data_IF_830972304700
#
_entry.id   IF_830972304700
#
_cell.length_a   1.000
_cell.length_b   1.000
_cell.length_c   1.000
_cell.angle_alpha   90.00
_cell.angle_beta   90.00
_cell.angle_gamma   90.00
#
_symmetry.space_group_name_H-M   'P 1'
#
loop_
_entity.id
_entity.type
_entity.pdbx_description
1 polymer ?
#
# COMPACT_ATOMS: atom_id res chain seq x y z
N UNK A 1 -0.56 -31.02 34.19
CA UNK A 1 0.30 -31.67 33.03
C UNK A 1 1.71 -30.43 32.84
N UNK A 2 2.80 -30.38 33.30
CA UNK A 2 3.87 -29.71 33.46
C UNK A 2 4.15 -29.81 31.30
N UNK A 3 4.27 -28.02 30.96
CA UNK A 3 4.71 -28.25 29.96
C UNK A 3 5.92 -28.45 29.01
N UNK A 4 6.82 -29.04 30.33
CA UNK A 4 7.96 -30.19 29.65
C UNK A 4 7.25 -31.32 29.23
N UNK A 5 5.97 -31.95 29.84
CA UNK A 5 5.60 -33.12 29.32
C UNK A 5 5.13 -33.27 28.38
N UNK A 6 4.45 -32.19 28.02
CA UNK A 6 3.66 -31.93 26.81
C UNK A 6 4.55 -31.71 25.97
N UNK A 7 5.79 -31.34 26.03
CA UNK A 7 6.65 -31.31 24.76
C UNK A 7 7.42 -32.71 24.64
N UNK A 8 7.55 -33.53 25.33
CA UNK A 8 7.85 -35.15 25.23
C UNK A 8 7.45 -35.51 24.82
N UNK A 9 5.87 -35.79 25.07
CA UNK A 9 4.55 -36.34 24.84
C UNK A 9 4.21 -35.67 23.11
N UNK A 10 4.55 -34.91 22.59
CA UNK A 10 4.30 -33.96 21.36
C UNK A 10 5.64 -35.05 20.56
N UNK A 11 5.19 -35.76 19.98
CA UNK A 11 6.25 -36.54 19.16
C UNK A 11 6.03 -35.60 18.45
N UNK A 12 7.85 -35.68 17.66
CA UNK A 12 8.29 -35.09 16.73
C UNK A 12 7.55 -35.29 15.29
N UNK A 13 6.21 -33.87 15.13
CA UNK A 13 5.77 -33.69 13.80
C UNK A 13 6.71 -33.53 13.07
N UNK A 14 7.44 -34.40 12.46
CA UNK A 14 7.65 -34.80 11.23
C UNK A 14 6.90 -34.39 9.84
N UNK A 15 6.89 -33.90 9.39
CA UNK A 15 6.61 -33.78 7.63
C UNK A 15 7.29 -34.17 6.75
N UNK A 16 7.23 -35.18 7.19
CA UNK A 16 8.33 -35.67 6.03
C UNK A 16 7.77 -35.85 4.63
N UNK A 17 8.32 -34.86 4.16
CA UNK A 17 8.04 -34.96 2.63
C UNK A 17 8.66 -35.88 1.47
N UNK A 18 7.32 -36.95 1.85
CA UNK A 18 8.17 -38.54 1.03
C UNK A 18 8.51 -37.60 -0.51
N UNK A 19 9.42 -37.10 -1.09
CA UNK A 19 9.32 -36.88 -2.39
C UNK A 19 9.86 -38.26 -3.01
N UNK A 20 8.58 -39.08 -3.31
CA UNK A 20 8.26 -40.40 -3.92
C UNK A 20 9.37 -40.22 -4.95
N UNK A 21 9.80 -41.28 -5.29
CA UNK A 21 10.61 -42.03 -6.72
C UNK A 21 11.20 -40.68 -7.66
N UNK A 22 12.68 -40.89 -8.38
CA UNK A 22 13.19 -40.36 -9.25
C UNK A 22 12.49 -39.86 -10.15
N UNK A 23 11.49 -38.99 -10.39
CA UNK A 23 10.85 -38.30 -11.19
C UNK A 23 11.70 -36.77 -11.68
N UNK A 24 12.61 -37.27 -12.42
CA UNK A 24 13.51 -36.05 -12.81
C UNK A 24 12.67 -35.32 -13.95
N UNK A 25 11.50 -34.43 -12.55
CA UNK A 25 11.19 -33.25 -12.91
C UNK A 25 12.36 -32.32 -14.14
N UNK A 26 11.94 -32.61 -15.35
CA UNK A 26 13.45 -31.55 -16.18
C UNK A 26 12.49 -30.13 -15.56
N UNK A 27 12.56 -29.19 -14.86
CA UNK A 27 12.07 -27.95 -14.53
C UNK A 27 12.50 -27.36 -15.79
N UNK A 28 11.25 -27.29 -16.23
CA UNK A 28 11.47 -26.05 -17.40
C UNK A 28 12.18 -25.09 -17.05
N UNK A 29 12.75 -24.53 -17.40
CA UNK A 29 13.86 -23.71 -17.50
C UNK A 29 12.48 -22.59 -16.73
N UNK A 30 12.78 -22.21 -15.38
CA UNK A 30 11.21 -20.81 -15.04
C UNK A 30 11.94 -19.82 -16.25
N UNK A 31 10.90 -19.05 -17.03
CA UNK A 31 11.48 -18.34 -17.76
C UNK A 31 11.27 -17.05 -16.74
N UNK A 32 12.39 -16.17 -16.80
CA UNK A 32 12.21 -15.42 -15.52
C UNK A 32 11.48 -14.11 -16.27
N UNK A 33 10.49 -14.28 -15.64
CA UNK A 33 9.76 -12.74 -16.10
C UNK A 33 9.75 -11.63 -15.16
N UNK A 34 9.39 -10.70 -15.85
CA UNK A 34 9.64 -9.32 -14.87
C UNK A 34 8.80 -9.41 -13.23
N UNK A 35 9.16 -8.70 -12.27
CA UNK A 35 8.53 -8.91 -11.35
C UNK A 35 7.46 -7.91 -11.04
N UNK A 36 6.47 -8.12 -10.31
CA UNK A 36 5.40 -7.26 -9.61
C UNK A 36 4.52 -6.66 -10.94
N UNK A 37 4.24 -5.61 -10.78
CA UNK A 37 3.69 -4.40 -11.39
C UNK A 37 4.69 -4.14 -12.82
N UNK A 38 5.87 -4.35 -12.66
CA UNK A 38 7.29 -3.84 -13.59
C UNK A 38 6.73 -4.52 -14.99
N UNK A 39 6.25 -5.68 -15.09
CA UNK A 39 4.94 -6.38 -16.30
C UNK A 39 4.55 -5.84 -17.07
N UNK A 40 3.52 -4.81 -16.24
CA UNK A 40 2.28 -3.97 -17.22
C UNK A 40 3.10 -3.25 -17.39
N UNK A 41 4.23 -2.30 -16.65
CA UNK A 41 5.02 -0.84 -17.06
C UNK A 41 6.21 -1.14 -16.97
N UNK A 42 6.54 -1.84 -18.39
CA UNK A 42 7.83 -2.17 -18.25
C UNK A 42 9.27 -1.02 -18.18
N UNK A 43 8.94 0.25 -18.98
CA UNK A 43 9.92 1.36 -18.75
C UNK A 43 10.25 2.19 -17.46
N UNK A 44 11.77 2.44 -17.89
CA UNK A 44 12.44 2.61 -16.48
C UNK A 44 11.60 4.25 -15.94
N UNK A 45 11.08 4.92 -17.07
CA UNK A 45 10.25 6.50 -16.74
C UNK A 45 9.13 5.93 -16.49
N UNK A 46 8.25 5.02 -15.80
CA UNK A 46 7.03 4.75 -15.00
C UNK A 46 7.52 4.63 -13.16
N UNK A 47 8.37 4.54 -13.28
CA UNK A 47 9.13 3.93 -11.82
C UNK A 47 10.00 5.11 -11.28
N UNK A 48 11.00 5.75 -12.35
CA UNK A 48 11.42 6.69 -11.67
C UNK A 48 12.41 7.89 -12.73
N UNK A 49 12.72 9.12 -12.29
CA UNK A 49 13.21 10.25 -13.00
C UNK A 49 14.33 10.66 -12.29
N UNK A 50 15.27 11.02 -12.93
CA UNK A 50 16.35 11.97 -12.36
C UNK A 50 16.45 13.34 -13.18
N UNK A 51 16.11 14.44 -11.52
CA UNK A 51 16.35 15.49 -11.66
C UNK A 51 17.54 16.01 -11.89
N UNK A 52 17.16 17.11 -12.82
CA UNK A 52 18.78 18.34 -12.62
C UNK A 52 19.07 18.62 -11.35
N UNK A 53 18.97 18.61 -10.55
CA UNK A 53 19.82 18.98 -9.33
C UNK A 53 19.85 17.28 -8.56
N UNK A 54 20.09 16.55 -9.04
CA UNK A 54 21.01 15.07 -8.55
C UNK A 54 19.96 14.44 -7.80
N UNK A 55 19.14 14.51 -7.98
CA UNK A 55 17.88 13.65 -6.59
C UNK A 55 16.91 13.06 -7.87
N UNK A 56 16.71 11.50 -7.48
CA UNK A 56 15.92 10.89 -7.82
C UNK A 56 14.66 10.84 -7.36
N UNK A 57 13.84 10.96 -8.24
CA UNK A 57 12.67 10.78 -7.65
C UNK A 57 11.63 9.04 -8.29
N UNK A 58 11.33 8.57 -7.88
CA UNK A 58 10.33 7.39 -7.58
C UNK A 58 8.73 6.85 -7.29
N UNK A 59 8.30 6.77 -8.18
CA UNK A 59 6.91 6.34 -8.70
C UNK A 59 6.66 5.21 -8.28
N UNK A 60 5.05 5.24 -7.58
CA UNK A 60 4.71 3.84 -6.78
C UNK A 60 3.50 4.09 -7.15
N UNK A 61 2.65 3.25 -7.09
CA UNK A 61 1.02 3.31 -7.27
C UNK A 61 0.42 2.91 -6.04
N UNK A 62 1.47 2.63 -5.07
CA UNK A 62 1.05 2.76 -3.93
C UNK A 62 1.11 3.38 -2.87
N UNK A 63 -0.22 2.95 -2.34
CA UNK A 63 -0.49 4.87 -0.81
C UNK A 63 0.30 4.38 0.91
N UNK A 64 0.53 5.19 0.81
CA UNK A 64 0.84 5.09 2.82
C UNK A 64 0.15 5.15 3.53
N UNK A 65 0.01 3.80 4.26
CA UNK A 65 -1.39 3.73 5.29
C UNK A 65 -1.00 3.73 6.54
N UNK A 66 0.22 4.56 6.86
CA UNK A 66 1.17 4.07 8.39
C UNK A 66 2.17 3.08 8.43
N UNK A 67 1.94 2.13 7.19
CA UNK A 67 3.25 0.47 7.05
C UNK A 67 4.61 1.11 6.53
N UNK A 68 4.54 2.09 6.47
CA UNK A 68 6.32 3.15 6.25
C UNK A 68 6.47 2.67 4.65
N UNK A 69 5.34 2.43 3.75
CA UNK A 69 6.51 2.01 2.59
C UNK A 69 6.98 3.09 1.79
N UNK A 70 6.63 4.42 2.08
CA UNK A 70 7.32 5.50 1.32
C UNK A 70 8.45 5.18 1.91
N UNK A 71 9.18 4.88 2.93
CA UNK A 71 10.55 4.89 2.86
C UNK A 71 11.48 3.34 2.66
N UNK A 72 10.12 2.44 2.66
CA UNK A 72 10.89 1.66 2.50
C UNK A 72 11.54 1.00 0.58
N UNK A 73 10.18 1.55 -0.18
CA UNK A 73 10.29 1.88 -1.63
C UNK A 73 11.78 3.35 -1.87
N UNK A 74 12.19 4.14 -1.05
CA UNK A 74 13.24 4.57 -1.28
C UNK A 74 14.59 4.11 -0.81
N UNK A 75 13.99 3.32 -0.18
CA UNK A 75 15.76 2.20 0.94
C UNK A 75 15.83 1.51 -0.34
N UNK A 76 14.83 0.87 -1.09
CA UNK A 76 15.19 0.01 -1.98
C UNK A 76 15.84 0.55 -3.05
N UNK A 77 15.19 1.93 -3.67
CA UNK A 77 15.98 2.59 -4.95
C UNK A 77 17.21 2.77 -4.72
N UNK A 78 17.26 3.66 -3.26
CA UNK A 78 19.00 3.79 -2.71
C UNK A 78 19.73 3.11 -2.93
N UNK A 79 19.32 1.81 -2.61
CA UNK A 79 20.50 0.56 -2.67
C UNK A 79 20.46 0.35 -3.76
N UNK A 80 19.90 0.19 -5.01
CA UNK A 80 20.21 -0.38 -6.43
C UNK A 80 21.01 0.99 -7.13
N UNK A 81 20.99 2.39 -6.64
CA UNK A 81 21.66 3.31 -7.36
C UNK A 81 22.80 3.74 -6.49
N UNK A 82 22.78 3.11 -5.57
CA UNK A 82 24.08 3.92 -5.05
C UNK A 82 23.87 4.86 -4.40
N UNK A 83 22.27 5.21 -3.90
CA UNK A 83 22.23 6.90 -3.30
C UNK A 83 22.19 7.10 -1.94
N UNK A 84 22.27 8.18 -1.22
CA UNK A 84 21.94 8.47 -0.12
C UNK A 84 20.22 8.39 0.05
N UNK A 85 19.83 8.05 1.15
CA UNK A 85 18.27 8.07 1.33
C UNK A 85 17.66 9.63 0.79
N UNK A 86 18.26 10.77 1.68
CA UNK A 86 18.02 12.13 1.07
C UNK A 86 17.74 12.45 -0.53
N UNK A 87 18.81 11.67 -1.22
CA UNK A 87 18.77 11.75 -2.79
C UNK A 87 17.52 11.56 -3.49
N UNK A 88 16.79 10.52 -2.33
CA UNK A 88 15.62 9.97 -3.01
C UNK A 88 14.12 10.74 -2.45
N UNK A 89 13.15 10.96 -3.14
CA UNK A 89 11.59 11.20 -3.66
C UNK A 89 10.78 10.38 -3.41
N UNK A 90 10.41 9.85 -2.91
CA UNK A 90 9.03 8.89 -3.19
C UNK A 90 7.63 9.72 -3.84
N UNK A 91 7.02 9.81 -5.01
CA UNK A 91 5.91 9.81 -5.23
C UNK A 91 4.78 8.70 -5.02
N UNK A 92 3.98 8.41 -4.48
CA UNK A 92 3.07 7.90 -4.00
C UNK A 92 1.37 7.75 -4.72
N UNK A 93 1.01 6.85 -5.40
CA UNK A 93 -0.34 6.71 -5.50
C UNK A 93 -1.17 8.44 -6.28
N UNK A 94 -0.44 8.79 -6.78
CA UNK A 94 -0.57 10.07 -7.77
C UNK A 94 -1.20 9.13 -9.37
N UNK A 95 -2.63 9.18 -8.88
CA UNK A 95 -3.06 8.84 -10.83
C UNK A 95 -2.86 9.30 -11.61
N UNK A 96 -2.43 10.43 -11.79
CA UNK A 96 -1.56 11.16 -12.86
C UNK A 96 -0.08 10.73 -13.12
N UNK A 97 0.58 10.50 -12.42
CA UNK A 97 2.13 10.50 -12.39
C UNK A 97 2.56 9.31 -12.19
N UNK A 98 1.77 8.49 -11.47
CA UNK A 98 2.37 6.97 -10.37
C UNK A 98 1.88 5.40 -11.87
N UNK A 99 2.26 4.65 -11.74
CA UNK A 99 2.01 3.42 -12.17
C UNK A 99 0.75 2.90 -11.74
N UNK A 100 -0.03 2.16 -12.59
CA UNK A 100 -1.45 1.62 -12.03
C UNK A 100 -1.03 0.33 -11.25
N UNK A 101 -1.05 0.40 -9.94
CA UNK A 101 -0.74 -1.13 -9.31
C UNK A 101 -1.45 -1.66 -8.52
N UNK A 102 -2.72 -0.93 -9.22
CA UNK A 102 -3.89 -1.39 -8.04
C UNK A 102 -4.07 -1.15 -6.62
N UNK A 103 -4.88 -2.20 -5.61
CA UNK A 103 -5.20 -1.19 -4.35
C UNK A 103 -4.02 -1.63 -3.72
N UNK A 104 -3.76 -0.76 -2.27
CA UNK A 104 -2.94 -0.92 -1.96
C UNK A 104 -3.41 -1.70 -0.58
N UNK A 105 -3.18 -3.59 -0.85
CA UNK A 105 -3.93 -4.60 0.01
C UNK A 105 -3.22 -5.67 -0.07
N UNK A 106 -3.26 -6.93 0.85
CA UNK A 106 -2.76 -8.27 1.07
C UNK A 106 -1.11 -8.16 0.91
N UNK A 107 -1.04 -7.35 1.76
CA UNK A 107 0.71 -7.12 1.92
C UNK A 107 1.59 -7.01 0.64
N UNK A 108 1.21 -6.95 -0.13
CA UNK A 108 2.01 -7.11 -1.19
C UNK A 108 2.84 -5.73 -1.74
N UNK A 109 2.84 -4.49 -1.24
CA UNK A 109 3.73 -3.71 -1.81
C UNK A 109 4.67 -3.67 -1.74
N UNK A 110 5.98 -4.44 -1.12
CA UNK A 110 7.08 -4.75 -0.84
C UNK A 110 7.25 -5.75 -1.85
N UNK A 111 6.46 -7.15 -1.78
CA UNK A 111 6.55 -7.91 -3.05
C UNK A 111 6.44 -7.73 -3.93
N UNK A 112 5.29 -7.00 -4.59
CA UNK A 112 4.95 -6.56 -5.99
C UNK A 112 5.94 -5.30 -6.53
N UNK A 113 5.56 -4.05 -5.86
CA UNK A 113 6.19 -2.81 -5.70
C UNK A 113 7.61 -2.50 -5.75
N UNK A 114 7.81 -2.87 -4.64
CA UNK A 114 9.19 -2.78 -4.21
C UNK A 114 10.18 -3.44 -4.76
N UNK A 115 9.64 -4.68 -5.19
CA UNK A 115 10.48 -5.77 -6.39
C UNK A 115 10.61 -4.83 -7.64
N UNK A 116 9.26 -4.15 -8.14
CA UNK A 116 9.36 -3.17 -9.22
C UNK A 116 10.53 -2.41 -9.65
N UNK A 117 10.18 -1.69 -8.39
CA UNK A 117 11.22 -0.14 -7.91
C UNK A 117 13.21 -0.84 -8.15
N UNK A 118 13.07 -1.92 -7.39
CA UNK A 118 14.26 -2.90 -7.50
C UNK A 118 15.18 -2.50 -8.81
N UNK A 119 13.93 -3.73 -9.81
CA UNK A 119 14.46 -3.89 -10.80
C UNK A 119 14.86 -2.68 -11.63
N UNK A 120 13.82 -1.63 -11.68
CA UNK A 120 13.75 -0.43 -12.74
C UNK A 120 15.30 0.22 -12.15
N UNK A 121 15.47 0.26 -10.78
CA UNK A 121 16.70 1.15 -10.36
C UNK A 121 18.31 0.66 -10.58
N UNK A 122 17.77 -0.98 -10.60
CA UNK A 122 19.32 -1.66 -11.01
C UNK A 122 19.33 -1.64 -12.41
N UNK A 123 18.30 -1.81 -13.28
CA UNK A 123 18.42 -1.33 -15.26
C UNK A 123 19.19 -0.06 -14.86
N UNK A 124 18.36 0.94 -14.45
CA UNK A 124 18.91 2.26 -14.41
C UNK A 124 20.02 2.14 -14.43
N UNK A 125 20.84 1.84 -13.15
CA UNK A 125 21.91 1.68 -12.54
C UNK A 125 22.75 1.71 -13.63
N UNK A 126 22.27 0.05 -14.20
CA UNK A 126 23.24 -0.27 -15.39
C UNK A 126 23.73 0.47 -16.78
N UNK A 127 22.16 1.39 -17.28
CA UNK A 127 22.14 2.04 -18.08
C UNK A 127 23.10 3.72 -17.98
N UNK A 128 23.09 3.87 -16.86
CA UNK A 128 23.80 5.12 -16.38
C UNK A 128 25.09 4.99 -16.69
N UNK A 129 25.73 3.88 -16.31
CA UNK A 129 27.04 3.19 -16.49
C UNK A 129 27.55 3.07 -18.03
N UNK A 130 26.69 2.52 -18.47
CA UNK A 130 26.61 2.29 -19.94
C UNK A 130 27.09 3.40 -20.55
N UNK A 131 25.94 4.55 -20.47
CA UNK A 131 26.34 5.87 -20.96
C UNK A 131 27.38 6.78 -20.80
N UNK A 132 27.95 6.32 -19.60
CA UNK A 132 28.97 6.73 -18.54
C UNK A 132 30.53 6.31 -19.63
N UNK A 133 30.67 5.14 -19.77
CA UNK A 133 31.54 3.99 -20.67
C UNK A 133 31.50 4.71 -21.66
N UNK A 134 30.20 4.92 -22.54
CA UNK A 134 30.48 5.48 -23.95
C UNK A 134 31.02 6.66 -24.15
N UNK A 135 30.45 7.80 -23.27
CA UNK A 135 31.41 8.80 -23.03
C UNK A 135 32.57 9.24 -23.24
N UNK A 136 33.42 8.14 -21.96
CA UNK A 136 34.60 8.21 -21.64
C UNK A 136 35.17 6.95 -22.35
N UNK A 137 34.76 6.46 -23.25
CA UNK A 137 35.26 5.25 -24.24
C UNK A 137 36.20 4.15 -23.53
N UNK A 138 35.32 3.68 -22.33
CA UNK A 138 36.12 2.87 -21.11
C UNK A 138 34.72 1.83 -21.27
N UNK A 139 35.30 0.85 -20.60
CA UNK A 139 34.07 -0.51 -20.23
C UNK A 139 33.43 -0.18 -18.80
N UNK A 140 32.53 -0.27 -18.64
CA UNK A 140 31.07 -0.03 -17.85
C UNK A 140 31.75 -0.76 -16.20
N UNK A 141 32.76 -2.02 -16.15
CA UNK A 141 33.36 -2.34 -15.32
C UNK A 141 34.57 -1.79 -14.90
N UNK A 142 34.88 -0.68 -15.48
CA UNK A 142 35.99 -0.23 -15.25
C UNK A 142 35.75 1.45 -14.16
N UNK A 143 34.33 1.88 -14.29
CA UNK A 143 33.47 2.84 -13.71
C UNK A 143 32.53 2.03 -11.85
N UNK A 144 32.85 3.02 -11.24
CA UNK A 144 31.88 3.09 -10.20
C UNK A 144 31.38 4.23 -9.80
N UNK A 145 30.32 3.77 -8.90
CA UNK A 145 28.91 4.82 -8.48
C UNK A 145 28.69 5.00 -7.13
N UNK A 146 28.24 6.05 -6.92
CA UNK A 146 28.25 6.65 -5.48
C UNK A 146 28.04 7.92 -5.33
N UNK A 147 26.47 8.29 -4.70
CA UNK A 147 25.91 9.35 -4.42
C UNK A 147 25.59 10.32 -5.28
N UNK A 148 25.06 9.61 -6.88
CA UNK A 148 24.63 9.88 -7.84
C UNK A 148 25.67 10.80 -8.56
N UNK A 149 27.07 9.99 -8.44
CA UNK A 149 28.15 10.45 -9.21
C UNK A 149 28.84 9.49 -9.76
N UNK A 150 29.36 8.92 -11.09
CA UNK A 150 29.69 8.36 -11.79
C UNK A 150 31.40 8.55 -11.99
N UNK A 151 32.19 7.72 -11.13
CA UNK A 151 33.59 7.38 -11.58
C UNK A 151 34.35 6.72 -12.29
N UNK A 152 35.39 6.89 -12.48
CA UNK A 152 36.49 5.76 -13.24
C UNK A 152 38.39 6.28 -12.89
N UNK A 153 38.12 5.97 -14.29
CA UNK A 153 40.12 5.91 -13.98
C UNK A 153 40.45 7.16 -14.51
N UNK A 154 41.89 7.93 -14.08
CA UNK A 154 42.41 8.86 -14.37
C UNK A 154 41.73 10.35 -13.65
N UNK A 155 40.90 9.82 -12.55
CA UNK A 155 40.08 11.09 -11.84
C UNK A 155 38.77 11.62 -12.37
N UNK A 156 38.18 10.77 -13.36
CA UNK A 156 37.05 10.99 -14.43
C UNK A 156 35.69 10.93 -12.94
N UNK A 157 35.39 12.40 -13.74
CA UNK A 157 33.87 12.22 -12.88
C UNK A 157 33.14 12.90 -13.24
N UNK A 158 31.48 12.33 -13.68
CA UNK A 158 30.09 12.90 -13.51
C UNK A 158 29.35 12.86 -13.23
N UNK A 159 28.11 13.64 -12.66
CA UNK A 159 26.81 13.12 -11.95
C UNK A 159 26.03 12.55 -13.09
N UNK A 160 24.50 12.29 -12.34
CA UNK A 160 23.91 11.48 -13.21
C UNK A 160 22.67 12.88 -13.97
N UNK A 161 22.64 13.95 -13.14
CA UNK A 161 21.83 14.92 -14.10
C UNK A 161 23.14 15.71 -14.96
N UNK A 162 24.69 15.80 -15.15
CA UNK A 162 25.31 16.21 -15.83
C UNK A 162 25.65 15.40 -17.45
N UNK A 163 25.71 13.62 -17.04
CA UNK A 163 25.52 12.46 -17.84
C UNK A 163 23.73 12.89 -18.45
N UNK A 164 23.04 13.01 -18.38
CA UNK A 164 21.74 13.01 -18.79
C UNK A 164 21.05 14.07 -19.18
N UNK A 165 21.54 15.20 -18.86
CA UNK A 165 21.49 16.75 -19.66
C UNK A 165 20.02 16.81 -19.53
N UNK A 166 19.27 16.62 -18.83
CA UNK A 166 17.42 16.94 -18.88
C UNK A 166 17.07 15.65 -19.62
N UNK A 167 18.03 14.69 -20.38
CA UNK A 167 16.88 13.38 -20.90
C UNK A 167 16.62 12.64 -19.61
N UNK A 168 15.77 11.82 -20.41
CA UNK A 168 14.96 10.96 -19.35
C UNK A 168 15.81 9.71 -19.59
N UNK A 169 15.66 8.47 -18.75
CA UNK A 169 16.08 7.25 -19.20
C UNK A 169 14.71 6.09 -19.42
N UNK A 170 14.54 6.30 -21.08
CA UNK A 170 12.68 5.97 -21.03
C UNK A 170 12.57 4.30 -21.53
N UNK A 171 14.49 3.54 -21.66
CA UNK A 171 14.78 2.35 -21.90
C UNK A 171 13.26 1.40 -21.17
N UNK A 172 12.98 0.28 -22.10
CA UNK A 172 12.60 -1.09 -21.39
C UNK A 172 13.38 -1.81 -20.69
N UNK A 173 12.84 -1.68 -19.70
CA UNK A 173 13.50 -3.12 -18.46
C UNK A 173 13.37 -4.18 -19.12
N UNK A 174 14.55 -4.94 -19.57
CA UNK A 174 14.38 -6.38 -20.37
C UNK A 174 15.71 -7.51 -19.19
N UNK A 175 15.52 -8.79 -19.50
CA UNK A 175 15.76 -9.16 -18.36
C UNK A 175 17.12 -9.83 -18.91
N UNK A 176 18.38 -10.22 -18.94
CA UNK A 176 18.63 -10.51 -17.22
C UNK A 176 19.23 -9.43 -16.66
N UNK A 177 18.22 -8.75 -15.17
CA UNK A 177 18.51 -7.41 -14.57
C UNK A 177 19.69 -8.34 -13.41
N UNK A 178 21.22 -7.42 -13.14
CA UNK A 178 21.63 -7.93 -12.23
C UNK A 178 21.79 -7.11 -10.84
N UNK A 179 21.21 -7.47 -10.25
CA UNK A 179 20.31 -7.29 -8.50
C UNK A 179 21.58 -6.98 -7.43
N UNK A 180 21.86 -6.32 -6.80
CA UNK A 180 23.04 -6.19 -5.55
C UNK A 180 22.94 -7.60 -4.61
N UNK A 181 23.43 -8.28 -4.38
CA UNK A 181 23.29 -9.72 -3.20
C UNK A 181 23.39 -8.84 -1.97
N UNK A 182 23.41 -9.84 -1.10
CA UNK A 182 22.90 -9.39 0.62
C UNK A 182 24.27 -8.82 1.14
N UNK A 183 25.50 -9.24 0.41
CA UNK A 183 26.68 -8.87 1.35
C UNK A 183 26.98 -7.48 0.43
N UNK A 184 26.32 -6.95 -1.08
CA UNK A 184 26.55 -5.96 -0.79
C UNK A 184 25.64 -4.49 -0.93
N UNK A 185 24.48 -5.10 -0.01
CA UNK A 185 23.59 -3.88 1.34
C UNK A 185 24.56 -3.17 1.92
N UNK A 186 24.14 -1.64 1.86
CA UNK A 186 24.25 -0.48 2.64
C UNK A 186 23.19 -0.31 3.23
N UNK A 187 21.94 -0.26 2.71
CA UNK A 187 21.25 0.45 3.36
C UNK A 187 19.55 -0.49 3.44
N UNK A 188 19.24 -1.15 2.96
CA UNK A 188 18.33 -2.72 2.62
C UNK A 188 18.99 -3.56 4.24
N UNK A 189 18.03 -3.92 4.82
CA UNK A 189 18.21 -4.24 6.12
C UNK A 189 19.10 -3.84 7.43
N UNK A 190 18.90 -2.25 7.20
CA UNK A 190 19.62 -1.36 8.07
C UNK A 190 18.11 -0.80 8.51
N UNK A 191 18.35 -0.23 9.82
CA UNK A 191 17.46 0.74 10.17
C UNK A 191 17.41 2.12 9.73
N UNK A 192 16.48 2.52 8.81
CA UNK A 192 16.86 4.17 8.10
C UNK A 192 15.06 4.53 9.02
N UNK A 193 15.31 6.19 9.45
CA UNK A 193 14.05 6.47 10.12
C UNK A 193 13.06 6.74 9.30
N UNK A 194 11.90 6.82 9.36
CA UNK A 194 10.74 7.31 8.16
C UNK A 194 11.07 9.32 8.63
N UNK A 195 11.05 10.09 7.42
CA UNK A 195 11.13 11.36 7.98
C UNK A 195 9.41 11.95 8.12
N UNK A 196 8.50 11.16 7.87
CA UNK A 196 7.40 11.89 8.00
C UNK A 196 6.88 11.50 9.56
N UNK A 197 7.17 10.53 10.44
CA UNK A 197 6.95 10.16 11.67
C UNK A 197 7.68 11.73 12.77
N UNK A 198 8.36 12.36 12.56
CA UNK A 198 8.67 13.77 12.90
C UNK A 198 7.98 14.41 12.69
N UNK A 199 7.27 14.70 11.52
CA UNK A 199 5.97 16.07 11.44
C UNK A 199 4.97 15.69 12.22
N UNK A 200 4.51 13.97 11.97
CA UNK A 200 3.31 13.63 12.67
C UNK A 200 3.34 14.05 14.09
N UNK A 201 4.76 13.43 14.77
CA UNK A 201 4.15 13.99 16.16
C UNK A 201 4.35 15.39 16.48
N UNK A 202 5.36 15.90 15.70
CA UNK A 202 5.17 17.76 16.15
C UNK A 202 3.45 17.97 15.90
N UNK A 203 2.62 17.74 15.05
CA UNK A 203 1.74 18.05 14.97
C UNK A 203 1.77 18.63 13.70
N UNK A 204 2.66 18.63 12.52
CA UNK A 204 2.46 19.26 10.86
C UNK A 204 1.11 18.66 10.58
N UNK A 205 0.53 19.71 9.40
CA UNK A 205 -0.57 18.65 8.98
C UNK A 205 0.26 17.83 7.84
N UNK A 206 -0.09 16.58 7.95
CA UNK A 206 0.29 15.67 6.79
C UNK A 206 -0.60 14.83 6.36
N UNK A 207 -2.00 14.88 7.04
CA UNK A 207 -3.46 14.14 5.98
C UNK A 207 -3.87 14.95 5.91
N UNK A 208 -5.06 14.81 4.66
CA UNK A 208 -6.21 15.29 4.16
C UNK A 208 -6.43 16.08 4.58
N UNK A 209 -7.11 15.74 5.97
CA UNK A 209 -8.14 16.58 7.29
C UNK A 209 -7.46 17.76 7.98
N UNK A 210 -6.22 17.60 7.56
CA UNK A 210 -5.28 18.86 7.81
C UNK A 210 -5.24 19.59 7.47
N UNK A 211 -5.31 19.81 5.81
CA UNK A 211 -5.65 20.74 4.56
C UNK A 211 -6.30 21.93 5.20
N UNK A 212 -6.39 23.12 5.20
CA UNK A 212 -6.93 24.21 4.89
C UNK A 212 -6.35 25.62 3.53
N UNK A 213 -7.11 26.00 3.05
CA UNK A 213 -7.37 26.90 1.94
C UNK A 213 -8.38 27.90 2.47
N UNK A 214 -8.15 28.97 1.69
CA UNK A 214 -8.68 29.85 1.56
C UNK A 214 -10.18 29.68 1.32
N UNK A 215 -11.38 30.46 1.94
CA UNK A 215 -12.30 30.16 1.56
C UNK A 215 -12.97 29.17 2.01
N UNK A 216 -12.60 27.79 2.34
CA UNK A 216 -12.51 26.52 2.77
C UNK A 216 -13.73 26.21 3.47
N UNK A 217 -14.95 25.56 3.03
CA UNK A 217 -16.28 25.37 3.69
C UNK A 217 -16.04 23.84 4.34
N UNK A 218 -16.71 23.55 5.51
CA UNK A 218 -17.14 22.25 6.09
C UNK A 218 -18.14 21.66 5.98
N UNK A 219 -18.11 20.67 5.23
CA UNK A 219 -19.43 19.81 5.18
C UNK A 219 -19.55 18.30 6.22
N UNK A 220 -20.64 18.05 6.56
CA UNK A 220 -20.90 16.86 7.46
C UNK A 220 -22.13 16.40 7.17
N UNK A 221 -22.47 14.62 6.68
CA UNK A 221 -23.89 13.62 6.29
C UNK A 221 -24.33 13.42 7.42
N UNK A 222 -25.62 13.70 7.55
CA UNK A 222 -26.21 13.56 8.55
C UNK A 222 -26.96 12.26 8.43
N UNK A 223 -26.28 10.80 8.84
CA UNK A 223 -26.63 9.34 8.47
C UNK A 223 -27.77 8.49 9.31
N UNK A 224 -28.56 8.31 8.40
CA UNK A 224 -29.55 7.22 9.24
C UNK A 224 -29.30 6.36 10.49
N UNK A 225 -29.85 5.72 11.40
CA UNK A 225 -29.58 5.50 12.97
C UNK A 225 -29.18 3.93 12.34
N UNK A 226 -29.96 2.97 11.33
CA UNK A 226 -29.80 1.73 10.80
C UNK A 226 -29.76 1.32 9.58
N UNK A 227 -28.60 0.67 8.81
CA UNK A 227 -28.76 0.06 7.71
C UNK A 227 -30.30 -0.07 7.03
N UNK A 228 -30.69 0.33 5.76
CA UNK A 228 -31.63 0.55 5.42
C UNK A 228 -32.73 1.71 5.23
N UNK A 229 -32.89 2.05 6.65
CA UNK A 229 -33.77 3.32 7.12
C UNK A 229 -33.32 4.66 5.92
N UNK A 230 -34.66 4.99 5.99
CA UNK A 230 -34.95 6.23 4.75
C UNK A 230 -35.12 7.33 5.23
N UNK A 231 -35.15 8.67 5.01
CA UNK A 231 -35.36 9.53 5.23
C UNK A 231 -36.98 10.10 4.98
N UNK A 232 -38.03 9.96 5.79
CA UNK A 232 -39.31 10.31 5.92
C UNK A 232 -39.49 11.63 6.00
N UNK A 233 -39.04 12.03 7.31
CA UNK A 233 -39.27 14.08 7.14
C UNK A 233 -38.40 14.71 7.80
N UNK A 234 -38.03 15.77 7.10
CA UNK A 234 -37.05 16.83 7.36
C UNK A 234 -37.75 17.88 6.88
N UNK A 235 -37.70 18.99 7.52
CA UNK A 235 -37.59 20.49 7.17
C UNK A 235 -36.31 21.38 6.99
N UNK A 236 -36.15 21.56 6.16
CA UNK A 236 -34.57 22.37 5.72
C UNK A 236 -34.96 23.77 6.64
N UNK A 237 -36.28 24.48 6.37
CA UNK A 237 -36.37 26.19 7.16
C UNK A 237 -36.39 25.99 8.55
N UNK A 238 -37.28 24.77 8.56
CA UNK A 238 -36.83 24.52 10.44
C UNK A 238 -35.25 24.26 10.65
N UNK A 239 -34.69 23.83 10.11
CA UNK A 239 -33.28 23.12 10.19
C UNK A 239 -32.53 24.67 9.94
N UNK A 240 -32.62 25.38 9.52
CA UNK A 240 -32.14 26.55 8.72
C UNK A 240 -31.77 27.76 10.26
N UNK A 241 -33.13 27.40 10.47
CA UNK A 241 -33.93 28.67 11.32
C UNK A 241 -33.26 28.29 13.26
N UNK A 242 -33.02 26.88 13.45
CA UNK A 242 -33.00 26.57 14.89
C UNK A 242 -31.45 26.02 14.96
N UNK A 243 -30.54 25.91 13.72
CA UNK A 243 -29.68 25.22 13.89
C UNK A 243 -28.56 26.61 13.52
N UNK A 244 -27.45 27.05 14.60
CA UNK A 244 -26.87 28.27 14.15
C UNK A 244 -25.63 27.52 13.51
N UNK A 245 -24.86 28.60 12.47
CA UNK A 245 -24.10 28.40 11.50
C UNK A 245 -23.89 27.52 10.66
N UNK A 246 -25.57 26.91 10.24
CA UNK A 246 -25.53 26.29 8.67
C UNK A 246 -25.31 27.25 7.58
N UNK A 247 -24.43 27.37 6.29
CA UNK A 247 -24.13 27.90 5.30
C UNK A 247 -25.80 27.23 4.20
N UNK A 248 -25.53 26.25 4.50
CA UNK A 248 -26.37 25.33 3.13
C UNK A 248 -26.82 23.81 3.59
N UNK A 249 -28.00 23.28 3.06
CA UNK A 249 -28.61 22.35 3.40
C UNK A 249 -28.37 21.43 2.25
N UNK A 250 -27.68 20.27 1.71
CA UNK A 250 -27.96 19.52 0.49
C UNK A 250 -28.64 18.43 1.09
N UNK A 251 -29.80 18.20 -0.30
CA UNK A 251 -30.77 16.76 0.21
C UNK A 251 -30.73 16.39 -1.38
N UNK A 252 -30.45 14.91 -1.07
CA UNK A 252 -30.84 13.92 -2.54
C UNK A 252 -31.46 12.48 -1.56
N UNK A 253 -32.92 12.28 -2.23
CA UNK A 253 -33.32 11.46 -1.62
C UNK A 253 -32.97 10.52 -0.56
N UNK A 254 -32.61 10.24 -0.02
CA UNK A 254 -31.84 9.53 1.57
C UNK A 254 -30.38 10.40 1.70
N UNK A 255 -30.19 10.78 1.02
CA UNK A 255 -28.86 11.65 1.25
C UNK A 255 -29.02 13.28 1.94
N UNK A 256 -28.35 13.25 3.46
CA UNK A 256 -28.84 14.73 4.25
C UNK A 256 -27.47 15.16 4.17
N UNK A 257 -26.60 16.28 3.56
CA UNK A 257 -25.48 17.16 4.12
C UNK A 257 -25.81 18.37 4.55
N UNK A 258 -24.83 18.90 5.07
CA UNK A 258 -24.78 20.12 5.48
C UNK A 258 -23.13 20.69 5.60
N UNK A 259 -23.19 21.76 5.32
CA UNK A 259 -22.24 22.91 4.97
C UNK A 259 -22.20 23.82 6.01
N UNK A 260 -21.33 24.19 6.41
CA UNK A 260 -21.11 25.33 7.45
C UNK A 260 -19.76 26.52 7.20
N UNK A 261 -19.23 27.51 7.71
CA UNK A 261 -18.10 27.96 7.65
C UNK A 261 -16.78 27.10 8.47
N UNK A 262 -17.44 26.84 9.54
CA UNK A 262 -16.23 25.84 10.84
C UNK A 262 -16.27 24.63 10.98
N UNK A 263 -15.67 24.18 10.75
CA UNK A 263 -15.28 22.35 11.49
C UNK A 263 -15.97 22.05 12.75
N UNK A 264 -15.76 22.94 13.57
CA UNK A 264 -16.87 22.55 14.69
C UNK A 264 -18.31 22.89 14.53
N UNK A 265 -18.79 23.62 13.85
CA UNK A 265 -19.80 24.17 14.11
C UNK A 265 -20.63 23.11 12.91
N UNK A 266 -20.03 22.20 11.78
CA UNK A 266 -20.25 21.03 11.37
C UNK A 266 -20.76 20.19 12.55
N UNK A 267 -20.09 20.01 13.20
CA UNK A 267 -19.96 18.69 13.96
C UNK A 267 -21.37 19.20 14.87
N UNK A 268 -21.18 20.28 15.72
CA UNK A 268 -22.51 20.97 16.32
C UNK A 268 -23.71 20.40 15.59
N UNK A 269 -23.78 21.21 14.51
CA UNK A 269 -24.95 21.04 13.30
C UNK A 269 -25.52 19.90 13.09
N UNK A 270 -24.74 19.13 12.91
CA UNK A 270 -24.59 17.17 12.45
C UNK A 270 -25.97 16.97 13.78
N UNK A 271 -25.14 16.98 15.10
CA UNK A 271 -25.86 16.52 16.46
C UNK A 271 -27.45 16.83 16.30
N UNK A 272 -27.01 18.34 15.87
CA UNK A 272 -28.89 19.12 16.33
C UNK A 272 -29.45 18.07 15.38
N UNK A 273 -29.21 18.23 13.86
CA UNK A 273 -30.00 17.54 13.00
C UNK A 273 -30.41 16.59 13.29
N UNK A 274 -29.54 15.69 13.92
CA UNK A 274 -30.23 14.32 14.41
C UNK A 274 -31.12 14.04 14.97
N UNK A 275 -31.95 15.44 15.69
CA UNK A 275 -32.94 15.03 16.21
C UNK A 275 -34.26 15.82 15.84
N UNK A 276 -34.00 16.30 14.37
CA UNK A 276 -34.95 16.91 13.61
C UNK A 276 -35.57 16.34 12.39
N UNK A 277 -34.55 14.86 12.07
CA UNK A 277 -34.94 14.03 10.88
C UNK A 277 -35.69 12.87 11.83
N UNK A 278 -36.53 12.62 10.24
CA UNK A 278 -37.11 11.25 11.13
C UNK A 278 -36.87 10.05 9.70
N UNK A 279 -36.54 8.95 10.23
CA UNK A 279 -35.81 7.90 9.68
C UNK A 279 -36.51 6.72 9.58
N UNK A 280 -36.91 6.20 8.56
CA UNK A 280 -37.86 5.27 8.47
C UNK A 280 -37.14 3.58 9.49
N UNK A 281 -37.99 2.55 10.01
CA UNK A 281 -37.06 1.40 10.44
C UNK A 281 -36.28 0.71 9.35
N UNK A 282 -35.06 1.03 9.91
CA UNK A 282 -34.03 0.13 8.99
C UNK A 282 -33.78 -1.45 9.65
N UNK A 283 -32.85 -2.61 9.01
CA UNK A 283 -32.62 -3.56 9.57
C UNK A 283 -32.56 -3.42 10.63
N UNK A 284 -32.63 -4.16 11.39
CA UNK A 284 -32.21 -5.08 12.69
C UNK A 284 -30.86 -5.77 12.78
N UNK A 285 -30.39 -5.60 13.59
CA UNK A 285 -28.90 -6.42 13.47
C UNK A 285 -30.01 -7.78 14.39
N UNK A 286 -28.80 -9.26 13.91
CA UNK A 286 -29.28 -9.85 14.80
C UNK A 286 -29.26 -9.88 15.86
N UNK A 287 -30.31 -10.61 16.77
CA UNK A 287 -30.24 -10.75 18.23
C UNK A 287 -29.57 -12.02 18.35
N UNK A 288 -28.72 -12.06 19.46
CA UNK A 288 -28.27 -13.13 19.93
C UNK A 288 -26.98 -13.64 19.59
N UNK A 289 -26.31 -14.93 19.31
CA UNK A 289 -25.12 -15.13 18.77
C UNK A 289 -25.02 -14.95 17.52
N UNK A 290 -24.15 -14.07 16.99
CA UNK A 290 -23.98 -13.91 15.72
C UNK A 290 -23.66 -15.20 14.57
N UNK A 291 -22.32 -16.15 15.03
CA UNK A 291 -21.99 -17.45 14.98
C UNK A 291 -23.34 -18.29 15.12
N UNK A 292 -24.56 -18.83 15.42
CA UNK A 292 -25.83 -19.14 15.43
C UNK A 292 -26.40 -18.29 14.06
N UNK A 293 -26.20 -17.29 13.90
CA UNK A 293 -27.11 -16.49 13.14
C UNK A 293 -26.59 -16.55 11.52
N UNK A 294 -24.94 -16.84 11.76
CA UNK A 294 -24.59 -17.03 10.14
C UNK A 294 -24.36 -18.47 9.56
N UNK A 295 -24.56 -19.08 11.18
CA UNK A 295 -24.64 -20.79 10.68
C UNK A 295 -26.17 -21.17 10.28
N UNK A 296 -27.18 -20.48 10.42
CA UNK A 296 -28.24 -20.42 9.95
C UNK A 296 -29.02 -19.61 8.45
N UNK A 297 -27.87 -19.04 8.07
CA UNK A 297 -28.12 -18.50 6.69
C UNK A 297 -27.97 -19.82 6.01
N UNK A 298 -28.78 -19.84 4.73
CA UNK A 298 -28.58 -20.58 3.58
C UNK A 298 -27.53 -20.25 2.96
N UNK A 299 -26.64 -21.27 2.59
CA UNK A 299 -25.16 -21.63 2.15
C UNK A 299 -25.06 -22.05 0.51
N UNK A 300 -24.07 -22.13 -0.26
CA UNK A 300 -23.81 -22.46 -1.46
C UNK A 300 -22.52 -23.03 -0.79
N UNK A 301 -22.97 -24.70 -1.35
CA UNK A 301 -21.38 -25.08 -1.37
C UNK A 301 -21.28 -25.55 -2.43
N UNK A 302 -19.93 -25.25 -2.68
CA UNK A 302 -19.02 -25.91 -3.66
C UNK A 302 -18.16 -26.57 -3.55
N UNK A 303 -17.92 -27.91 -3.91
CA UNK A 303 -16.47 -28.66 -3.73
C UNK A 303 -15.43 -28.55 -4.77
N UNK A 304 -14.22 -27.61 -4.08
CA UNK A 304 -13.25 -27.44 -5.00
C UNK A 304 -12.51 -27.91 -5.25
N UNK A 305 -11.86 -29.17 -4.06
CA UNK A 305 -11.36 -29.98 -3.95
C UNK A 305 -11.94 -31.42 -3.78
N UNK A 306 -12.24 -32.31 -3.64
CA UNK A 306 -12.11 -34.30 -3.23
C UNK A 306 -10.65 -34.75 -3.70
N UNK A 307 -10.38 -34.53 -2.40
CA UNK A 307 -9.06 -36.23 -2.82
C UNK A 307 -9.05 -37.32 -1.74
N UNK A 308 -9.11 -38.63 -1.60
CA UNK A 308 -9.30 -39.71 -0.99
C UNK A 308 -10.50 -39.82 0.00
N UNK A 309 -10.38 -40.89 0.56
CA UNK A 309 -11.92 -41.59 1.55
C UNK A 309 -11.12 -41.32 2.66
N UNK A 310 -12.43 -40.98 3.66
CA UNK A 310 -11.66 -41.05 5.05
C UNK A 310 -12.76 -42.32 5.50
N UNK A 311 -11.53 -43.10 6.69
CA UNK A 311 -12.62 -44.23 7.11
C UNK A 311 -13.15 -43.80 8.61
N UNK A 312 -14.40 -44.85 8.26
CA UNK A 312 -15.35 -44.38 9.50
C UNK A 312 -15.55 -44.65 10.74
N UNK A 313 -14.54 -45.16 11.09
CA UNK A 313 -14.02 -45.84 12.68
C UNK A 313 -12.73 -45.03 13.53
N UNK A 314 -12.59 -44.02 12.55
CA UNK A 314 -11.39 -43.01 13.55
C UNK A 314 -11.68 -42.34 14.50
N UNK A 315 -11.49 -42.36 15.76
CA UNK A 315 -11.42 -41.16 16.91
C UNK A 315 -11.24 -39.86 16.02
N UNK A 316 -12.36 -38.83 15.89
CA UNK A 316 -11.72 -37.26 15.72
C UNK A 316 -11.87 -36.57 17.02
N UNK A 317 -10.56 -36.05 16.71
CA UNK A 317 -10.91 -34.68 17.40
C UNK A 317 -11.29 -33.95 16.98
N UNK A 318 -12.26 -32.82 17.27
CA UNK A 318 -12.72 -31.90 16.84
C UNK A 318 -12.75 -30.98 17.51
N UNK A 319 -12.90 -29.54 17.12
CA UNK A 319 -12.66 -28.38 17.39
C UNK A 319 -13.49 -27.02 16.55
N UNK A 320 -14.17 -26.52 17.13
CA UNK A 320 -14.75 -24.92 16.41
C UNK A 320 -14.22 -24.33 16.87
N UNK A 321 -13.80 -23.03 15.75
CA UNK A 321 -13.28 -21.52 15.94
C UNK A 321 -14.17 -20.82 15.57
N UNK A 322 -14.78 -19.89 16.28
CA UNK A 322 -15.54 -18.60 15.76
C UNK A 322 -14.67 -17.51 15.75
N UNK A 323 -14.90 -16.74 14.81
CA UNK A 323 -14.00 -15.18 14.91
C UNK A 323 -15.49 -13.67 14.81
N UNK A 324 -15.18 -12.92 15.99
CA UNK A 324 -16.36 -12.12 15.87
C UNK A 324 -16.05 -10.91 14.37
N UNK A 325 -17.35 -10.67 14.31
CA UNK A 325 -17.34 -9.68 13.51
C UNK A 325 -16.08 -8.43 13.97
N UNK A 326 -15.48 -8.39 13.00
CA UNK A 326 -13.94 -7.22 12.70
C UNK A 326 -14.34 -5.74 11.91
N UNK A 327 -13.95 -4.98 12.32
CA UNK A 327 -13.96 -3.72 11.28
C UNK A 327 -12.88 -2.76 11.29
N UNK A 328 -12.61 -2.62 10.43
CA UNK A 328 -10.61 -1.32 10.74
C UNK A 328 -11.76 -0.39 10.88
N UNK A 329 -11.47 0.54 12.20
CA UNK A 329 -11.86 1.63 12.83
C UNK A 329 -10.88 2.61 12.80
N UNK A 330 -10.86 3.59 11.52
CA UNK A 330 -10.26 4.97 11.83
C UNK A 330 -10.78 5.73 13.20
N UNK A 331 -9.67 6.25 13.69
CA UNK A 331 -9.91 7.31 14.44
C UNK A 331 -10.58 8.83 13.80
N UNK A 332 -9.77 8.89 12.27
CA UNK A 332 -10.40 9.96 12.14
C UNK A 332 -11.61 9.72 10.78
N UNK A 333 -12.61 10.89 10.82
CA UNK A 333 -13.66 10.17 9.93
C UNK A 333 -12.86 10.84 8.66
N UNK A 334 -13.51 9.67 7.36
CA UNK A 334 -13.13 10.19 5.72
C UNK A 334 -13.37 11.43 5.35
N UNK A 335 -12.22 11.97 4.83
CA UNK A 335 -12.45 13.14 3.88
C UNK A 335 -12.25 12.96 2.62
N UNK A 336 -12.96 13.84 1.65
CA UNK A 336 -12.48 14.25 0.76
C UNK A 336 -12.24 15.77 0.50
#
# INVERSE_FOLDING_TARGET
MHRRQFLKTAGCVSIGFTLGGPAFSYASPVQQQLPGSLRSHPHINAWLEILQSGQVRIFTGKLELGQGIRTAIAQVAAEELDLAMQQVEVVLADTGRTPNEGYTSGSASVENSAMSVRYASAYARRKLLELAAEKWKLSANQLDMNNGIITGPGGRSLSFADLLQGRQLSDEVKLPVTLKSKDQYKLVGKPVLRDDIVRMVRGEPVYVQDLRFPGMVHARIVRPPSYGARLQRFSETAAMQKVPGLLQIVRKENFLGIITAHEYEAVKAQKALQSLVTWSDGRPLPEGSLTKYIQSLPAATENVLQKGSVAGDASWITATYSKPYIMHGSMGPSCA
#
